data_IF_717217250495
#
_entry.id   IF_717217250495
#
_cell.length_a   1.000
_cell.length_b   1.000
_cell.length_c   1.000
_cell.angle_alpha   90.00
_cell.angle_beta   90.00
_cell.angle_gamma   90.00
#
_symmetry.space_group_name_H-M   'P 1'
#
loop_
_entity.id
_entity.type
_entity.pdbx_description
1 polymer ?
#
# COMPACT_ATOMS: atom_id res chain seq x y z
N UNK A 1 34.18 -9.69 -16.26
CA UNK A 1 32.63 -9.91 -16.15
C UNK A 1 31.93 -10.78 -15.41
N UNK A 2 32.21 -11.51 -14.56
CA UNK A 2 30.60 -12.26 -13.73
C UNK A 2 30.90 -11.37 -12.41
N UNK A 3 31.97 -10.92 -12.04
CA UNK A 3 32.59 -10.08 -10.66
C UNK A 3 31.46 -8.65 -11.47
N UNK A 4 31.93 -7.70 -12.52
CA UNK A 4 31.17 -6.83 -12.41
C UNK A 4 29.47 -6.94 -13.04
N UNK A 5 29.23 -7.65 -13.57
CA UNK A 5 27.41 -7.93 -13.34
C UNK A 5 27.04 -7.84 -11.66
N UNK A 6 27.70 -8.87 -10.85
CA UNK A 6 27.50 -8.68 -9.58
C UNK A 6 27.50 -7.43 -8.77
N UNK A 7 28.69 -7.07 -9.11
CA UNK A 7 28.27 -5.17 -8.57
C UNK A 7 27.36 -4.41 -9.47
N UNK A 8 27.28 -4.23 -10.09
CA UNK A 8 25.97 -3.49 -11.01
C UNK A 8 25.18 -4.43 -10.81
N UNK A 9 24.57 -5.33 -10.49
CA UNK A 9 23.33 -5.75 -9.94
C UNK A 9 23.17 -5.60 -8.18
N UNK A 10 23.96 -5.95 -7.70
CA UNK A 10 24.03 -4.96 -6.40
C UNK A 10 23.61 -3.14 -6.11
N UNK A 11 24.49 -2.36 -6.82
CA UNK A 11 24.27 -1.22 -7.36
C UNK A 11 22.41 -0.92 -7.33
N UNK A 12 22.13 -1.70 -8.29
CA UNK A 12 20.86 -1.87 -8.76
C UNK A 12 19.36 -1.92 -7.65
N UNK A 13 19.73 -2.93 -6.84
CA UNK A 13 18.98 -3.61 -5.95
C UNK A 13 18.92 -2.16 -4.82
N UNK A 14 20.20 -1.57 -4.02
CA UNK A 14 20.51 -0.67 -3.77
C UNK A 14 19.52 0.68 -4.12
N UNK A 15 19.53 0.68 -4.86
CA UNK A 15 18.40 1.92 -6.23
C UNK A 15 17.31 1.74 -5.74
N UNK A 16 16.68 0.57 -5.63
CA UNK A 16 15.65 0.16 -5.92
C UNK A 16 15.00 0.09 -4.55
N UNK A 17 15.47 -0.27 -3.70
CA UNK A 17 15.56 -0.35 -2.30
C UNK A 17 15.35 0.97 -1.43
N UNK A 18 15.88 2.03 -1.88
CA UNK A 18 15.84 3.22 -1.51
C UNK A 18 14.40 4.39 -2.24
N UNK A 19 14.44 3.37 -3.42
CA UNK A 19 13.14 4.10 -3.81
C UNK A 19 11.75 3.38 -3.61
N UNK A 20 12.26 2.38 -2.70
CA UNK A 20 10.51 1.63 -2.23
C UNK A 20 10.83 2.37 -1.06
N UNK A 21 11.89 2.69 -0.15
CA UNK A 21 11.52 3.64 1.06
C UNK A 21 11.26 4.88 1.02
N UNK A 22 11.51 5.51 0.00
CA UNK A 22 11.67 7.06 -0.02
C UNK A 22 10.19 7.52 -0.76
N UNK A 23 9.10 6.22 -1.41
CA UNK A 23 8.18 6.30 -2.55
C UNK A 23 7.09 6.00 -0.80
N UNK A 24 7.65 4.92 -0.14
CA UNK A 24 6.30 4.68 0.76
C UNK A 24 6.44 5.55 1.82
N UNK A 25 7.77 6.29 2.14
CA UNK A 25 7.47 7.40 3.20
C UNK A 25 6.82 8.58 2.66
N UNK A 26 6.69 8.76 1.57
CA UNK A 26 6.08 9.80 0.55
C UNK A 26 4.46 9.40 0.82
N UNK A 27 3.93 8.41 0.68
CA UNK A 27 2.86 8.02 0.72
C UNK A 27 2.15 7.91 2.40
N UNK A 28 3.11 7.76 3.50
CA UNK A 28 3.08 8.02 4.89
C UNK A 28 2.15 9.41 5.01
N UNK A 29 3.14 10.12 4.45
CA UNK A 29 2.99 11.52 4.46
C UNK A 29 1.57 11.96 4.07
N UNK A 30 0.98 11.71 2.60
CA UNK A 30 -0.03 12.16 2.14
C UNK A 30 -1.23 11.64 2.65
N UNK A 31 -1.45 10.20 3.20
CA UNK A 31 -2.08 9.60 4.38
C UNK A 31 -2.09 9.80 5.67
N UNK A 32 -1.40 10.44 6.14
CA UNK A 32 -1.66 11.64 7.58
C UNK A 32 -2.95 11.66 8.02
N UNK A 33 -3.73 12.26 7.25
CA UNK A 33 -5.04 13.15 7.34
C UNK A 33 -5.94 11.90 7.65
N UNK A 34 -5.41 10.66 7.44
CA UNK A 34 -6.89 9.64 7.39
C UNK A 34 -6.00 8.21 7.76
N UNK A 35 -5.28 8.62 9.08
CA UNK A 35 -4.12 7.58 9.95
C UNK A 35 -5.04 6.40 10.76
N UNK A 36 -6.76 7.34 11.47
CA UNK A 36 -7.70 6.49 12.04
C UNK A 36 -7.53 5.31 10.79
N UNK A 37 -7.87 5.61 9.43
CA UNK A 37 -9.13 4.26 8.51
C UNK A 37 -7.47 3.36 8.40
N UNK A 38 -5.99 4.07 8.34
CA UNK A 38 -5.50 3.06 8.41
C UNK A 38 -5.02 2.17 9.81
N UNK A 39 -5.13 2.76 10.59
CA UNK A 39 -5.21 2.39 11.97
C UNK A 39 -6.67 0.98 12.21
N UNK A 40 -7.66 1.43 11.59
CA UNK A 40 -8.66 0.46 11.73
C UNK A 40 -8.03 -0.49 10.62
N UNK A 41 -7.95 -0.81 9.54
CA UNK A 41 -7.17 -1.73 8.24
C UNK A 41 -5.98 -2.21 8.89
N UNK A 42 -5.16 -1.59 9.74
CA UNK A 42 -4.42 -2.14 10.89
C UNK A 42 -4.65 -3.67 12.08
N UNK A 43 -6.10 -3.59 11.90
CA UNK A 43 -6.66 -4.20 13.22
C UNK A 43 -7.20 -5.59 12.49
N UNK A 44 -7.27 -5.62 11.17
CA UNK A 44 -7.84 -6.56 10.25
C UNK A 44 -6.46 -7.44 10.86
N UNK A 45 -6.69 -9.16 11.06
CA UNK A 45 -5.63 -9.86 11.83
C UNK A 45 -4.69 -10.36 10.49
N UNK A 46 -3.75 -10.33 10.05
CA UNK A 46 -3.14 -10.32 9.00
C UNK A 46 -2.46 -9.21 8.06
N UNK A 47 -2.85 -8.04 8.53
CA UNK A 47 -2.56 -6.65 7.69
C UNK A 47 -2.09 -5.66 8.40
N UNK A 48 -0.28 -5.49 7.69
CA UNK A 48 0.18 -4.65 8.06
C UNK A 48 -0.13 -3.14 7.42
N UNK A 49 0.80 -2.19 8.27
CA UNK A 49 0.85 -1.26 7.93
C UNK A 49 1.14 -0.94 6.11
N UNK A 50 1.92 -1.49 5.91
CA UNK A 50 2.11 -1.42 4.19
C UNK A 50 0.82 -2.12 3.32
N UNK A 51 0.28 -2.93 4.38
CA UNK A 51 -0.53 -3.60 3.34
C UNK A 51 -1.46 -2.83 3.37
N UNK A 52 -1.96 -1.88 4.67
CA UNK A 52 -3.44 -0.97 5.13
C UNK A 52 -3.53 0.00 4.19
N UNK A 53 -2.12 0.92 3.65
CA UNK A 53 -1.83 1.87 2.89
C UNK A 53 -2.26 1.58 1.89
N UNK A 54 -1.59 0.61 1.24
CA UNK A 54 -1.95 0.43 -0.51
C UNK A 54 -3.22 0.15 -0.56
N UNK A 55 -3.90 -1.00 0.62
CA UNK A 55 -5.49 -0.95 0.63
C UNK A 55 -6.26 0.30 0.11
N UNK A 56 -5.61 1.38 1.25
CA UNK A 56 -6.21 2.90 1.18
C UNK A 56 -6.36 3.40 0.09
N UNK A 57 -4.90 3.58 -1.00
CA UNK A 57 -4.76 4.04 -1.97
C UNK A 57 -5.64 3.26 -2.82
N UNK A 58 -5.81 2.26 -3.21
CA UNK A 58 -6.61 1.44 -4.14
C UNK A 58 -8.18 1.75 -3.99
N UNK A 59 -8.38 1.79 -3.01
CA UNK A 59 -10.02 1.98 -2.62
C UNK A 59 -10.71 3.81 -2.76
N UNK A 60 -9.71 3.94 -2.17
CA UNK A 60 -9.61 5.94 -1.93
C UNK A 60 -10.65 6.22 -0.84
N UNK A 61 -10.58 7.50 -0.07
CA UNK A 61 -11.16 8.03 1.16
C UNK A 61 -12.93 7.68 0.98
N UNK A 62 -13.51 8.04 0.08
CA UNK A 62 -14.63 8.50 -0.64
C UNK A 62 -15.53 7.48 -1.04
N UNK A 63 -14.71 6.17 -0.17
CA UNK A 63 -16.06 4.77 -0.45
C UNK A 63 -17.18 4.47 -0.09
N UNK A 64 -17.34 5.43 0.77
CA UNK A 64 -19.10 5.44 1.17
C UNK A 64 -19.64 5.94 0.37
N UNK A 65 -19.35 6.87 -0.05
CA UNK A 65 -20.26 7.78 -1.92
C UNK A 65 -19.92 7.09 -2.81
N UNK A 66 -19.72 5.84 -2.97
CA UNK A 66 -19.44 5.11 -3.98
C UNK A 66 -20.23 3.67 -3.93
N UNK A 67 -19.79 3.40 -2.80
CA UNK A 67 -20.56 1.74 -2.32
C UNK A 67 -21.08 2.21 -0.75
N UNK A 68 -22.45 2.41 -0.86
CA UNK A 68 -23.17 2.58 0.31
C UNK A 68 -23.48 1.70 1.41
N UNK A 69 -23.16 0.63 0.81
CA UNK A 69 -23.37 -0.52 1.50
C UNK A 69 -21.76 -2.14 1.91
N UNK A 70 -21.89 -2.67 2.72
CA UNK A 70 -20.32 -3.61 2.34
C UNK A 70 -20.53 -4.73 1.44
N UNK A 71 -22.25 -4.76 1.32
CA UNK A 71 -22.64 -5.73 0.32
C UNK A 71 -22.35 -5.79 -1.01
N UNK A 72 -22.45 -4.08 -1.45
CA UNK A 72 -22.31 -3.73 -2.75
C UNK A 72 -20.63 -3.66 -3.37
N UNK A 73 -20.16 -3.78 -1.90
CA UNK A 73 -18.69 -3.67 -2.01
C UNK A 73 -18.03 -4.94 -2.35
N UNK A 74 -18.68 -5.98 -1.68
CA UNK A 74 -18.09 -7.34 -1.57
C UNK A 74 -18.52 -8.00 -3.26
N UNK A 75 -19.51 -7.87 -3.31
CA UNK A 75 -20.42 -8.16 -4.38
C UNK A 75 -19.49 -7.38 -6.17
N UNK A 76 -19.01 -5.86 -5.73
CA UNK A 76 -18.18 -5.37 -6.63
C UNK A 76 -16.62 -6.20 -6.82
N UNK A 77 -15.84 -6.57 -5.67
CA UNK A 77 -14.89 -7.34 -5.43
C UNK A 77 -15.30 -9.01 -5.90
N UNK A 78 -16.39 -9.16 -6.64
CA UNK A 78 -16.60 -10.50 -6.70
C UNK A 78 -16.32 -11.39 -5.75
N UNK A 79 -16.91 -10.81 -4.34
CA UNK A 79 -17.21 -11.57 -3.20
C UNK A 79 -18.52 -12.18 -3.12
N UNK A 80 -19.44 -12.89 -2.96
CA UNK A 80 -20.95 -13.11 -3.29
C UNK A 80 -20.83 -13.92 -1.37
#
# INVERSE_FOLDING_TARGET
MMKEQILALRKKIDQLEEYDRSTFERLRQLQAPYEKDIQLLITITGIQERSARMIYAELCADLKDHFPTSEQFTSWLGIC
#
